data_IF_200330387598
#
_entry.id   IF_200330387598
#
_cell.length_a   1.000
_cell.length_b   1.000
_cell.length_c   1.000
_cell.angle_alpha   90.00
_cell.angle_beta   90.00
_cell.angle_gamma   90.00
#
_symmetry.space_group_name_H-M   'P 1'
#
loop_
_entity.id
_entity.type
_entity.pdbx_description
1 polymer ?
#
# COMPACT_ATOMS: atom_id res chain seq x y z
N UNK A 1 -9.25 4.38 11.00
CA UNK A 1 -9.38 5.43 10.40
C UNK A 1 -9.71 5.88 9.91
N UNK A 2 -11.04 5.10 9.43
CA UNK A 2 -12.54 6.39 8.80
C UNK A 2 -13.21 7.25 9.85
N UNK A 3 -13.08 7.11 11.00
CA UNK A 3 -13.58 7.54 12.06
C UNK A 3 -12.83 8.69 12.71
N UNK A 4 -11.97 8.86 12.06
CA UNK A 4 -10.53 9.69 12.83
C UNK A 4 -10.45 10.53 11.42
N UNK A 5 -10.41 9.90 10.45
CA UNK A 5 -10.78 11.04 8.96
C UNK A 5 -12.53 12.17 9.27
N UNK A 6 -13.32 11.48 9.45
CA UNK A 6 -14.38 12.30 9.97
C UNK A 6 -14.64 12.79 11.27
N UNK A 7 -14.00 12.36 11.70
CA UNK A 7 -13.96 13.61 12.87
C UNK A 7 -13.15 14.48 12.97
N UNK A 8 -11.98 14.30 11.83
CA UNK A 8 -11.22 15.17 11.71
C UNK A 8 -11.95 16.47 10.77
N UNK A 9 -12.29 16.12 9.96
CA UNK A 9 -13.28 16.98 8.60
C UNK A 9 -14.32 17.54 9.63
N UNK A 10 -15.00 16.82 10.35
CA UNK A 10 -16.41 17.27 11.41
C UNK A 10 -15.48 18.93 12.09
N UNK A 11 -14.28 18.26 12.77
CA UNK A 11 -13.87 19.61 13.97
C UNK A 11 -12.96 20.83 12.67
N UNK A 12 -12.48 20.49 11.23
CA UNK A 12 -12.14 21.30 10.43
C UNK A 12 -13.10 22.64 9.96
N UNK A 13 -14.38 21.60 9.92
CA UNK A 13 -15.60 22.66 9.42
C UNK A 13 -16.07 23.36 10.18
N UNK A 14 -15.95 22.77 11.68
CA UNK A 14 -17.14 23.42 12.57
C UNK A 14 -15.56 24.72 13.79
N UNK A 15 -14.72 24.43 13.10
CA UNK A 15 -13.45 25.33 13.98
C UNK A 15 -13.35 26.66 13.31
N UNK A 16 -14.27 27.13 12.14
CA UNK A 16 -14.42 28.11 11.93
C UNK A 16 -13.02 28.87 11.37
N UNK A 17 -12.41 28.04 10.66
CA UNK A 17 -11.42 28.18 9.72
C UNK A 17 -11.27 28.65 8.55
N UNK A 18 -11.24 29.72 7.78
CA UNK A 18 -11.03 30.19 6.52
C UNK A 18 -10.30 29.43 5.57
N UNK A 19 -9.33 28.55 6.04
CA UNK A 19 -8.62 27.36 5.11
C UNK A 19 -8.31 26.32 5.52
N UNK A 20 -8.66 25.38 4.88
CA UNK A 20 -8.15 23.71 5.02
C UNK A 20 -7.72 23.12 3.99
N UNK A 21 -6.62 22.68 4.85
CA UNK A 21 -5.79 21.69 4.14
C UNK A 21 -5.87 20.54 4.43
N UNK A 22 -6.60 19.57 2.96
CA UNK A 22 -6.95 18.29 3.42
C UNK A 22 -6.01 17.16 3.97
N UNK A 23 -4.74 17.58 3.63
CA UNK A 23 -3.79 16.64 3.85
C UNK A 23 -3.99 16.67 5.36
N UNK A 24 -3.67 17.85 6.43
CA UNK A 24 -4.45 17.27 8.02
C UNK A 24 -5.24 16.51 8.24
N UNK A 25 -6.56 16.12 7.36
CA UNK A 25 -7.43 15.35 7.83
C UNK A 25 -7.07 13.26 7.43
N UNK A 26 -5.52 13.40 7.18
CA UNK A 26 -4.93 12.07 6.80
C UNK A 26 -3.80 11.89 8.32
N UNK A 27 -4.38 12.47 9.14
CA UNK A 27 -3.60 12.08 10.53
C UNK A 27 -3.58 10.65 10.47
N UNK A 28 -2.12 10.18 11.14
CA UNK A 28 -1.57 8.99 11.55
C UNK A 28 -0.70 8.13 10.31
N UNK A 29 -0.42 9.24 9.43
CA UNK A 29 0.36 8.45 8.52
C UNK A 29 1.53 9.79 8.34
N UNK A 30 2.92 9.91 8.30
CA UNK A 30 3.71 10.82 7.86
C UNK A 30 3.60 11.34 6.80
N UNK A 31 2.82 10.48 6.45
CA UNK A 31 2.74 11.13 4.15
C UNK A 31 1.50 10.64 4.03
N UNK A 32 0.39 11.11 2.82
CA UNK A 32 -0.75 10.99 2.10
C UNK A 32 -0.66 9.60 1.71
N UNK A 33 0.81 9.64 1.29
CA UNK A 33 1.17 8.42 -0.27
C UNK A 33 1.11 7.19 0.91
N UNK A 34 1.40 7.39 2.19
CA UNK A 34 1.40 6.09 2.49
C UNK A 34 0.52 5.62 3.25
N UNK A 35 -0.87 6.22 3.61
CA UNK A 35 -2.18 6.03 3.51
C UNK A 35 -2.92 5.57 2.80
N UNK A 36 -2.14 6.11 1.16
CA UNK A 36 -2.85 5.59 -0.40
C UNK A 36 -2.25 3.98 -0.22
N UNK A 37 -0.62 3.87 -0.31
CA UNK A 37 -0.32 2.37 -0.19
C UNK A 37 -1.39 1.67 0.76
N UNK A 38 -1.67 1.46 1.93
CA UNK A 38 -2.18 1.11 2.49
C UNK A 38 -3.93 0.91 2.52
N UNK A 39 -4.57 1.81 1.68
CA UNK A 39 -6.12 1.59 0.93
C UNK A 39 -5.48 0.90 -0.35
N UNK A 40 -4.34 0.81 -1.09
CA UNK A 40 -4.36 -0.13 -2.05
C UNK A 40 -4.24 -1.75 -1.67
N UNK A 41 -4.25 -2.07 -0.75
CA UNK A 41 -4.51 -3.32 0.21
C UNK A 41 -5.19 -3.55 0.60
N UNK A 42 -6.53 -2.02 1.47
CA UNK A 42 -7.36 -2.76 2.11
C UNK A 42 -9.02 -2.24 0.97
N UNK A 43 -8.78 -1.66 0.09
CA UNK A 43 -9.71 -1.11 -0.73
C UNK A 43 -10.21 -2.19 -1.61
N UNK A 44 -9.69 -3.50 -2.11
CA UNK A 44 -9.82 -4.26 -2.69
C UNK A 44 -10.68 -5.63 -1.70
N UNK A 45 -10.02 -5.62 -0.26
CA UNK A 45 -11.06 -6.45 0.40
C UNK A 45 -12.73 -5.87 1.41
N UNK A 46 -12.77 -4.48 1.15
CA UNK A 46 -13.88 -3.77 1.35
C UNK A 46 -15.04 -4.33 0.42
N UNK A 47 -14.42 -4.72 -0.99
CA UNK A 47 -15.32 -5.42 -1.64
C UNK A 47 -16.04 -6.56 -1.49
N UNK A 48 -15.43 -7.57 -0.76
CA UNK A 48 -15.50 -8.84 -0.47
C UNK A 48 -17.34 -8.99 0.38
N UNK A 49 -17.60 -8.32 1.09
CA UNK A 49 -18.95 -8.14 1.96
C UNK A 49 -20.03 -7.92 0.51
N UNK A 50 -19.64 -6.82 -0.67
CA UNK A 50 -20.53 -6.95 -1.42
C UNK A 50 -20.69 -7.73 -2.78
N UNK A 51 -19.51 -9.04 -2.15
CA UNK A 51 -19.53 -9.73 -3.53
C UNK A 51 -20.53 -11.41 -2.79
N UNK A 52 -20.26 -11.20 -1.46
CA UNK A 52 -21.17 -12.27 -0.64
C UNK A 52 -22.47 -12.29 -1.12
N UNK A 53 -22.81 -13.99 -1.73
CA UNK A 53 -24.33 -13.97 -1.61
C UNK A 53 -24.90 -13.67 -0.17
N UNK A 54 -26.03 -14.03 -0.23
CA UNK A 54 -27.12 -13.53 1.03
C UNK A 54 -26.69 -12.61 2.21
N UNK A 55 -25.69 -12.24 2.16
CA UNK A 55 -25.36 -10.82 3.04
C UNK A 55 -26.76 -10.06 3.59
N UNK A 56 -27.04 -9.60 4.74
CA UNK A 56 -27.86 -8.59 4.83
C UNK A 56 -27.74 -7.54 4.11
N UNK A 57 -29.51 -7.09 3.48
CA UNK A 57 -29.43 -5.66 2.80
C UNK A 57 -28.30 -4.54 3.79
N UNK A 58 -28.56 -4.67 5.17
CA UNK A 58 -27.67 -3.44 6.40
C UNK A 58 -26.20 -3.52 5.96
N UNK A 59 -25.88 -4.70 5.98
CA UNK A 59 -24.34 -5.38 6.19
C UNK A 59 -23.53 -4.68 4.91
N UNK A 60 -24.56 -4.94 3.75
CA UNK A 60 -24.28 -4.20 2.09
C UNK A 60 -24.60 -3.12 1.96
N UNK A 61 -25.38 -2.28 2.33
CA UNK A 61 -24.84 -0.97 2.88
C UNK A 61 -24.16 -0.18 3.28
N UNK A 62 -23.95 -1.16 4.28
CA UNK A 62 -23.21 -0.42 5.37
C UNK A 62 -21.16 -0.52 4.64
N UNK A 63 -21.19 -1.71 4.20
CA UNK A 63 -20.04 -2.04 3.23
C UNK A 63 -20.04 -0.95 2.22
N UNK A 64 -20.75 -0.86 1.92
CA UNK A 64 -20.75 0.24 0.15
C UNK A 64 -20.50 1.55 0.81
N UNK A 65 -21.21 2.10 1.29
CA UNK A 65 -20.86 3.56 2.29
C UNK A 65 -19.39 3.72 2.94
N UNK A 66 -18.90 2.76 3.50
CA UNK A 66 -17.52 2.64 3.68
C UNK A 66 -16.47 2.65 2.59
N UNK A 67 -17.10 1.97 1.61
CA UNK A 67 -16.34 1.84 0.17
C UNK A 67 -16.16 3.41 0.00
N UNK A 68 -17.39 3.75 -0.21
CA UNK A 68 -17.53 5.32 -0.83
C UNK A 68 -16.84 6.13 -0.17
N UNK A 69 -16.51 6.07 1.60
CA UNK A 69 -15.14 7.16 2.56
C UNK A 69 -14.37 6.68 1.76
N UNK A 70 -13.71 5.90 1.77
CA UNK A 70 -12.22 5.19 1.72
C UNK A 70 -11.98 5.79 0.33
N UNK A 71 -12.61 5.82 -0.95
CA UNK A 71 -12.62 6.35 -2.25
C UNK A 71 -12.59 7.76 -2.07
N UNK A 72 -13.62 8.44 -1.15
CA UNK A 72 -13.41 9.77 -0.73
C UNK A 72 -12.41 10.36 -0.29
N UNK A 73 -11.54 9.78 0.75
CA UNK A 73 -10.14 9.74 1.40
C UNK A 73 -9.60 9.65 0.16
N UNK A 74 -9.07 8.40 -0.56
CA UNK A 74 -8.15 8.62 -1.69
C UNK A 74 -8.44 9.48 -2.77
N UNK A 75 -9.43 10.15 -3.10
CA UNK A 75 -9.49 10.94 -3.93
C UNK A 75 -9.55 12.28 -3.52
N UNK A 76 -9.23 12.52 -1.90
CA UNK A 76 -8.71 14.01 -1.55
C UNK A 76 -7.51 14.17 -1.16
N UNK A 77 -6.63 12.96 -0.97
CA UNK A 77 -5.59 12.75 -0.57
C UNK A 77 -4.59 12.79 -2.02
N UNK A 78 -5.11 12.61 -3.47
CA UNK A 78 -4.31 12.97 -4.07
C UNK A 78 -3.60 11.41 -4.78
N UNK A 79 -3.84 9.99 -4.42
CA UNK A 79 -3.23 9.30 -4.21
C UNK A 79 -2.75 8.65 -5.31
N UNK A 80 -2.46 9.25 -6.81
CA UNK A 80 -2.27 8.85 -7.50
C UNK A 80 -1.85 6.97 -8.27
N UNK A 81 -1.32 6.66 -7.33
CA UNK A 81 -0.45 5.43 -6.94
C UNK A 81 -1.93 4.66 -6.48
N UNK A 82 -2.50 4.64 -5.69
CA UNK A 82 -4.01 3.55 -5.40
C UNK A 82 -4.57 4.04 -6.35
N UNK A 83 -4.72 5.01 -7.10
CA UNK A 83 -6.03 5.22 -8.91
C UNK A 83 -4.95 4.12 -9.14
N UNK A 84 -3.99 4.25 -10.07
CA UNK A 84 -3.47 3.66 -10.62
C UNK A 84 -3.21 1.93 -10.36
N UNK A 85 -3.20 1.46 -9.31
CA UNK A 85 -3.40 0.06 -8.69
C UNK A 85 -4.75 -0.44 -8.70
N UNK A 86 -5.71 0.54 -8.70
CA UNK A 86 -6.93 -0.22 -8.71
C UNK A 86 -7.29 -0.28 -9.77
N UNK A 87 -7.40 0.54 -10.76
CA UNK A 87 -7.55 0.84 -11.96
C UNK A 87 -7.25 -0.71 -13.07
N UNK A 88 -5.66 -0.83 -12.51
CA UNK A 88 -4.73 -2.01 -13.24
C UNK A 88 -5.72 -3.37 -12.46
N UNK A 89 -5.76 -3.66 -11.36
CA UNK A 89 -6.75 -4.75 -10.38
C UNK A 89 -7.85 -5.05 -11.49
N UNK A 90 -8.68 -3.72 -11.62
CA UNK A 90 -10.13 -4.20 -11.97
C UNK A 90 -10.13 -4.31 -13.33
N UNK A 91 -9.28 -3.64 -14.06
CA UNK A 91 -8.87 -4.10 -15.58
C UNK A 91 -8.57 -5.58 -15.97
N UNK A 92 -7.84 -5.95 -14.75
CA UNK A 92 -7.09 -7.43 -14.92
C UNK A 92 -7.78 -8.48 -14.63
N UNK A 93 -9.13 -8.05 -12.95
CA UNK A 93 -9.87 -8.77 -12.94
C UNK A 93 -11.39 -9.13 -13.80
N UNK A 94 -11.45 -7.80 -14.48
CA UNK A 94 -12.82 -7.71 -15.35
C UNK A 94 -12.37 -8.82 -15.91
N UNK A 95 -11.59 -9.48 -16.92
CA UNK A 95 -11.14 -10.15 -18.15
C UNK A 95 -11.02 -11.51 -17.21
N UNK A 96 -11.27 -11.82 -16.01
CA UNK A 96 -11.42 -13.52 -14.56
C UNK A 96 -12.39 -14.04 -15.22
N UNK A 97 -13.69 -13.09 -15.57
CA UNK A 97 -14.99 -13.55 -15.26
C UNK A 97 -15.83 -12.85 -14.61
N UNK A 98 -17.30 -13.65 -14.52
CA UNK A 98 -18.57 -12.74 -14.00
C UNK A 98 -18.27 -11.45 -12.48
N UNK A 99 -17.23 -12.91 -11.45
CA UNK A 99 -17.13 -11.89 -10.31
C UNK A 99 -15.90 -10.87 -10.36
N UNK A 100 -14.80 -11.18 -10.97
CA UNK A 100 -14.43 -9.84 -11.38
C UNK A 100 -14.94 -8.45 -11.98
N UNK A 101 -15.64 -8.69 -12.70
CA UNK A 101 -16.63 -7.70 -13.38
C UNK A 101 -17.43 -7.60 -12.18
N UNK A 102 -18.19 -7.66 -11.48
CA UNK A 102 -18.64 -7.22 -10.22
C UNK A 102 -17.91 -6.42 -9.42
N UNK A 103 -16.82 -6.95 -9.09
CA UNK A 103 -15.82 -6.45 -8.39
C UNK A 103 -15.28 -4.99 -8.62
N UNK A 104 -15.13 -5.08 -9.94
CA UNK A 104 -15.11 -3.72 -10.58
C UNK A 104 -15.89 -2.67 -10.87
N UNK A 105 -17.12 -3.45 -11.00
CA UNK A 105 -18.33 -2.50 -11.10
C UNK A 105 -18.60 -1.85 -9.26
N UNK A 106 -18.80 -2.78 -8.05
CA UNK A 106 -18.77 -2.24 -6.93
C UNK A 106 -17.78 -1.03 -6.57
N UNK A 107 -16.23 -1.47 -7.37
CA UNK A 107 -15.17 -0.36 -7.17
C UNK A 107 -16.10 1.24 -8.11
N UNK A 108 -16.10 0.93 -9.15
CA UNK A 108 -16.33 1.74 -9.77
C UNK A 108 -17.78 2.75 -9.67
N UNK A 109 -18.52 1.88 -8.92
CA UNK A 109 -20.08 2.44 -8.53
C UNK A 109 -19.60 3.46 -6.82
N UNK A 110 -18.50 3.14 -6.09
CA UNK A 110 -17.65 3.56 -5.13
C UNK A 110 -16.87 5.03 -5.07
N UNK A 111 -15.73 4.60 -6.48
CA UNK A 111 -15.44 5.88 -7.32
C UNK A 111 -16.77 6.74 -7.43
N UNK A 112 -17.32 6.43 -7.81
CA UNK A 112 -18.73 7.33 -8.52
C UNK A 112 -18.77 8.32 -7.29
N UNK A 113 -19.53 7.64 -5.85
CA UNK A 113 -19.71 7.49 -4.84
C UNK A 113 -18.73 8.55 -3.93
N UNK A 114 -17.56 8.10 -4.23
CA UNK A 114 -16.44 8.97 -3.41
C UNK A 114 -16.40 10.67 -3.96
N UNK A 115 -16.30 10.49 -5.11
CA UNK A 115 -16.48 11.38 -6.14
C UNK A 115 -17.59 12.43 -5.72
N UNK A 116 -18.75 12.09 -5.85
CA UNK A 116 -20.14 12.39 -5.04
C UNK A 116 -20.02 13.29 -3.74
N UNK A 117 -19.08 12.74 -2.69
CA UNK A 117 -19.27 12.98 -1.82
C UNK A 117 -18.14 14.12 -1.33
N UNK A 118 -16.99 13.84 -2.25
CA UNK A 118 -15.83 14.78 -2.26
C UNK A 118 -16.35 16.20 -2.63
N UNK A 119 -17.09 16.45 -3.95
CA UNK A 119 -17.59 17.44 -4.44
C UNK A 119 -18.75 17.96 -3.34
N UNK A 120 -19.73 17.20 -2.88
CA UNK A 120 -20.69 17.53 -1.40
C UNK A 120 -20.15 18.39 -0.53
N UNK A 121 -18.83 17.57 -0.05
CA UNK A 121 -18.27 18.17 1.29
C UNK A 121 -16.88 19.52 0.63
N UNK A 122 -16.21 18.98 -0.31
CA UNK A 122 -14.92 20.06 -0.38
C UNK A 122 -15.05 21.06 -1.33
N UNK A 123 -16.51 20.91 -2.28
CA UNK A 123 -17.00 22.00 -2.76
C UNK A 123 -18.00 22.75 -2.29
N UNK A 124 -19.14 22.24 -2.43
CA UNK A 124 -20.41 22.62 -2.01
C UNK A 124 -20.50 23.14 -0.41
N UNK A 125 -20.15 22.35 0.63
CA UNK A 125 -19.81 22.58 1.71
C UNK A 125 -18.85 23.45 2.31
N UNK A 126 -18.22 23.55 1.67
CA UNK A 126 -17.06 24.30 2.06
C UNK A 126 -17.18 25.67 1.32
N UNK A 127 -17.54 25.47 0.43
CA UNK A 127 -17.85 27.20 -0.30
C UNK A 127 -19.06 27.79 0.16
N UNK A 128 -20.43 27.01 0.84
CA UNK A 128 -21.21 27.74 1.85
C UNK A 128 -20.71 28.08 3.06
N UNK A 129 -20.00 27.23 3.44
CA UNK A 129 -18.78 28.38 5.10
C UNK A 129 -17.78 29.01 5.08
N UNK A 130 -17.31 29.35 3.53
CA UNK A 130 -16.64 30.37 3.23
C UNK A 130 -15.25 29.59 3.34
N UNK A 131 -15.13 28.41 3.33
CA UNK A 131 -13.68 27.77 3.62
C UNK A 131 -12.94 27.77 2.04
N UNK A 132 -11.63 28.02 2.08
CA UNK A 132 -11.02 27.58 0.78
C UNK A 132 -9.68 26.94 0.94
N UNK A 133 -9.86 25.79 0.25
CA UNK A 133 -9.08 24.47 0.32
C UNK A 133 -7.51 25.15 -0.30
N UNK A 134 -6.71 24.62 0.54
CA UNK A 134 -5.13 25.30 0.01
C UNK A 134 -4.58 24.06 -0.67
N UNK A 135 -5.11 22.65 -0.62
CA UNK A 135 -4.70 21.78 -1.63
C UNK A 135 -6.03 21.31 -2.07
N UNK A 136 -5.74 21.02 -3.44
CA UNK A 136 -7.09 20.56 -4.05
C UNK A 136 -6.61 18.99 -5.00
N UNK A 137 -7.12 18.48 -5.13
CA UNK A 137 -7.52 16.79 -5.78
C UNK A 137 -6.60 17.62 -7.19
N UNK A 138 -7.26 18.31 -7.76
CA UNK A 138 -7.27 18.59 -9.35
C UNK A 138 -5.77 19.12 -9.57
N UNK A 139 -4.50 19.61 -8.75
CA UNK A 139 -3.61 19.90 -8.69
C UNK A 139 -2.57 18.82 -8.92
N UNK A 140 -3.21 17.72 -8.76
CA UNK A 140 -2.32 16.39 -8.93
C UNK A 140 -2.69 15.43 -9.83
N UNK A 141 -3.23 16.53 -10.57
CA UNK A 141 -3.66 16.20 -12.36
C UNK A 141 -2.72 16.41 -13.89
N UNK A 142 -1.49 16.41 -13.31
CA UNK A 142 0.20 16.87 -13.95
C UNK A 142 0.52 15.39 -14.32
N UNK A 143 0.74 15.77 -15.84
CA UNK A 143 1.42 14.37 -16.53
C UNK A 143 3.31 14.20 -16.07
N UNK A 144 3.33 15.53 -15.40
CA UNK A 144 4.94 15.60 -14.90
C UNK A 144 5.34 14.10 -14.18
N UNK A 145 6.39 13.39 -14.36
CA UNK A 145 7.38 12.80 -13.53
C UNK A 145 7.38 12.98 -12.16
N UNK A 146 6.83 13.99 -11.60
CA UNK A 146 7.22 14.70 -10.23
C UNK A 146 8.54 14.82 -10.03
N UNK A 147 9.07 14.87 -10.79
CA UNK A 147 10.64 15.23 -10.41
C UNK A 147 11.58 13.92 -10.23
N UNK A 148 11.47 12.55 -10.55
CA UNK A 148 11.94 11.65 -10.86
C UNK A 148 12.75 10.80 -11.24
N UNK A 149 13.00 12.26 -12.52
CA UNK A 149 14.16 11.33 -13.04
C UNK A 149 15.82 11.27 -12.70
N UNK A 150 16.02 12.94 -11.90
CA UNK A 150 17.43 12.46 -11.12
C UNK A 150 17.38 10.86 -10.23
N UNK A 151 16.55 10.53 -9.48
CA UNK A 151 16.36 9.58 -8.48
C UNK A 151 16.47 8.42 -9.06
N UNK A 152 15.78 8.19 -10.38
CA UNK A 152 15.74 7.07 -11.30
C UNK A 152 17.58 7.23 -11.73
N UNK A 153 17.63 7.88 -12.24
CA UNK A 153 19.35 8.19 -13.02
C UNK A 153 20.26 7.84 -11.39
N UNK A 154 19.82 7.76 -10.57
CA UNK A 154 20.81 7.38 -9.51
C UNK A 154 20.66 6.21 -8.87
N UNK A 155 19.42 5.65 -9.23
CA UNK A 155 19.22 3.83 -8.84
C UNK A 155 19.92 3.45 -10.44
N UNK A 156 19.88 3.94 -11.73
CA UNK A 156 20.81 3.21 -12.59
C UNK A 156 22.04 2.99 -12.65
N UNK A 157 22.51 4.05 -12.67
CA UNK A 157 24.37 4.15 -11.67
C UNK A 157 24.95 3.27 -10.76
N UNK A 158 23.74 2.99 -9.33
CA UNK A 158 23.88 2.56 -8.53
C UNK A 158 23.73 0.64 -9.35
N UNK A 159 22.97 0.54 -10.11
CA UNK A 159 22.70 -0.67 -10.69
C UNK A 159 23.93 -0.97 -11.64
N UNK A 160 24.25 0.09 -12.61
CA UNK A 160 25.53 -0.14 -13.43
C UNK A 160 26.97 -0.63 -12.33
N UNK A 161 27.36 0.11 -11.68
CA UNK A 161 28.72 0.29 -10.71
C UNK A 161 28.44 -1.08 -9.85
N UNK A 162 27.32 -1.37 -9.44
CA UNK A 162 27.35 -3.18 -8.66
C UNK A 162 26.53 -3.88 -9.35
N UNK A 163 26.53 -4.46 -10.54
CA UNK A 163 25.21 -4.99 -10.99
C UNK A 163 25.10 -6.35 -10.43
N UNK A 164 25.92 -7.22 -9.26
CA UNK A 164 25.78 -8.43 -9.06
C UNK A 164 25.21 -8.67 -7.75
N UNK A 165 25.80 -7.93 -6.92
CA UNK A 165 25.16 -8.13 -5.61
C UNK A 165 24.59 -7.06 -4.82
N UNK A 166 24.42 -5.62 -5.75
CA UNK A 166 23.72 -3.89 -5.64
C UNK A 166 24.91 -3.48 -4.09
N UNK A 167 24.56 -2.54 -4.10
CA UNK A 167 24.68 -1.70 -2.55
C UNK A 167 24.40 -1.92 -1.38
N UNK A 168 23.86 -2.66 -1.34
CA UNK A 168 23.16 -2.82 0.11
C UNK A 168 21.84 -2.90 0.41
N UNK A 169 21.17 -3.63 0.98
CA UNK A 169 19.83 -2.82 1.56
C UNK A 169 19.63 -1.61 2.10
N UNK A 170 18.65 -0.85 1.76
CA UNK A 170 18.67 1.00 2.02
C UNK A 170 19.90 2.12 1.36
N UNK A 171 20.72 1.74 0.84
CA UNK A 171 22.28 2.03 0.19
C UNK A 171 21.62 3.05 -0.55
N UNK A 172 20.37 3.09 -1.23
CA UNK A 172 19.69 4.34 -2.00
C UNK A 172 19.91 5.92 -0.89
N UNK A 173 19.49 5.19 0.10
CA UNK A 173 19.11 6.68 1.36
C UNK A 173 20.60 6.75 1.59
N UNK A 174 21.63 6.39 1.09
CA UNK A 174 23.27 6.47 2.03
C UNK A 174 23.69 8.01 1.12
N UNK A 175 23.23 7.65 -0.37
CA UNK A 175 23.69 8.67 -1.36
C UNK A 175 22.48 10.21 -1.18
N UNK A 176 23.48 11.13 -0.80
CA UNK A 176 22.70 12.05 -0.21
C UNK A 176 21.75 12.92 -1.73
N UNK A 177 20.16 13.12 -1.96
CA UNK A 177 19.46 13.77 -2.98
C UNK A 177 19.05 14.87 -2.86
N UNK A 178 18.27 15.88 -3.27
CA UNK A 178 17.25 16.46 -2.56
C UNK A 178 15.81 16.36 -2.89
N UNK A 179 15.72 14.89 -3.02
CA UNK A 179 14.29 14.66 -3.69
C UNK A 179 13.63 13.47 -2.59
N UNK A 180 14.22 12.09 -2.55
CA UNK A 180 13.66 11.12 -2.17
C UNK A 180 14.86 10.17 -1.50
N UNK A 181 14.25 9.29 -0.61
CA UNK A 181 15.45 8.40 0.27
C UNK A 181 15.19 7.12 -0.48
N UNK A 182 14.44 7.02 -1.65
CA UNK A 182 13.93 5.92 -2.16
C UNK A 182 13.69 6.16 -3.60
N UNK A 183 13.42 5.32 -4.90
CA UNK A 183 13.38 6.23 -6.34
C UNK A 183 11.99 5.49 -6.71
N UNK A 184 11.23 5.61 -5.70
CA UNK A 184 9.78 4.90 -5.82
C UNK A 184 9.45 4.56 -7.34
N UNK A 185 9.98 3.26 -7.79
CA UNK A 185 10.53 2.16 -8.85
C UNK A 185 11.01 1.01 -7.92
N UNK A 186 10.19 0.14 -8.23
CA UNK A 186 10.82 -1.44 -6.92
C UNK A 186 11.65 -2.07 -7.48
N UNK A 187 11.22 -2.03 -9.14
CA UNK A 187 12.51 -3.08 -9.90
C UNK A 187 13.83 -1.89 -9.83
N UNK A 188 13.90 -0.91 -10.05
CA UNK A 188 15.06 -0.26 -9.66
C UNK A 188 15.68 -0.08 -8.48
N UNK A 189 14.84 0.18 -7.33
CA UNK A 189 15.75 -0.35 -6.34
C UNK A 189 16.01 -1.23 -5.95
N UNK A 190 15.11 -2.57 -6.28
CA UNK A 190 15.59 -4.21 -5.42
C UNK A 190 16.71 -4.23 -6.39
N UNK A 191 17.18 -3.87 -7.95
CA UNK A 191 18.34 -4.21 -8.29
C UNK A 191 19.69 -3.22 -8.31
N UNK A 192 18.98 -1.98 -7.81
CA UNK A 192 20.31 -1.37 -7.29
C UNK A 192 20.74 -1.46 -6.13
N UNK A 193 19.97 -2.06 -5.41
CA UNK A 193 20.41 -2.44 -3.90
C UNK A 193 20.84 -3.90 -3.42
N UNK A 194 20.04 -5.35 -3.96
CA UNK A 194 20.38 -6.47 -3.99
C UNK A 194 20.73 -6.95 -5.01
N UNK A 195 21.18 -6.06 -6.61
CA UNK A 195 21.73 -6.70 -7.57
C UNK A 195 20.70 -7.30 -8.93
N UNK A 196 20.89 -7.50 -9.68
CA UNK A 196 20.51 -7.99 -11.20
C UNK A 196 20.04 -9.63 -10.65
N UNK A 197 20.91 -10.63 -9.93
CA UNK A 197 20.38 -12.00 -9.92
C UNK A 197 18.75 -12.25 -8.94
N UNK A 198 19.19 -10.87 -7.99
CA UNK A 198 18.48 -10.75 -6.93
C UNK A 198 16.98 -10.62 -7.39
N UNK A 199 17.06 -9.19 -8.57
CA UNK A 199 15.99 -8.78 -8.83
C UNK A 199 15.35 -9.75 -9.75
N UNK A 200 16.21 -10.47 -10.41
CA UNK A 200 15.43 -11.36 -11.40
C UNK A 200 14.68 -12.89 -10.81
N UNK A 201 15.41 -13.23 -9.65
CA UNK A 201 14.79 -14.32 -8.54
C UNK A 201 13.37 -13.78 -8.13
N UNK A 202 13.41 -12.69 -8.10
CA UNK A 202 12.30 -12.29 -7.02
C UNK A 202 10.97 -12.32 -8.13
N UNK A 203 11.17 -11.16 -9.68
CA UNK A 203 10.53 -10.98 -10.90
C UNK A 203 10.14 -12.95 -11.23
N UNK A 204 10.57 -13.78 -11.13
CA UNK A 204 10.60 -14.80 -11.44
C UNK A 204 9.51 -15.72 -10.40
N UNK A 205 10.06 -15.43 -9.56
CA UNK A 205 9.15 -15.93 -8.25
C UNK A 205 7.40 -15.31 -7.82
N UNK A 206 7.53 -13.91 -8.14
CA UNK A 206 6.32 -13.58 -8.58
C UNK A 206 5.72 -13.72 -9.59
N UNK A 207 6.26 -13.76 -10.79
CA UNK A 207 5.21 -14.29 -12.13
C UNK A 207 4.80 -15.56 -11.72
N UNK A 208 5.83 -16.36 -11.60
CA UNK A 208 5.41 -18.07 -11.17
C UNK A 208 4.09 -18.20 -10.59
N UNK A 209 4.09 -17.45 -9.04
CA UNK A 209 2.93 -17.56 -7.87
C UNK A 209 1.83 -16.41 -8.54
N UNK A 210 1.71 -15.46 -9.39
CA UNK A 210 0.95 -15.07 -9.90
C UNK A 210 0.25 -15.30 -10.92
N UNK A 211 1.04 -16.00 -11.90
CA UNK A 211 0.26 -17.15 -13.11
C UNK A 211 -0.25 -18.08 -12.47
N UNK A 212 0.29 -18.73 -11.03
CA UNK A 212 -0.19 -19.73 -10.33
C UNK A 212 -1.86 -19.23 -9.71
N UNK A 213 -1.46 -18.49 -9.16
CA UNK A 213 -3.20 -17.64 -8.33
C UNK A 213 -4.00 -17.62 -9.75
N UNK A 214 -3.29 -16.58 -10.80
CA UNK A 214 -4.39 -16.78 -11.68
C UNK A 214 -4.78 -17.80 -12.11
N UNK A 215 -3.98 -18.77 -12.63
CA UNK A 215 -4.74 -20.02 -12.94
C UNK A 215 -6.03 -20.77 -12.28
N UNK A 216 -5.50 -20.80 -11.24
CA UNK A 216 -7.15 -20.94 -10.35
C UNK A 216 -7.93 -20.30 -9.82
N UNK A 217 -7.73 -18.90 -10.09
CA UNK A 217 -8.75 -17.62 -10.20
C UNK A 217 -9.71 -18.17 -11.63
N UNK A 218 -9.07 -18.14 -12.74
CA UNK A 218 -9.79 -18.55 -13.85
C UNK A 218 -10.68 -19.93 -13.72
N UNK A 219 -10.17 -21.03 -13.36
CA UNK A 219 -10.82 -22.21 -13.10
C UNK A 219 -11.51 -22.35 -11.73
N UNK A 220 -12.00 -21.46 -11.21
CA UNK A 220 -12.72 -20.91 -10.17
C UNK A 220 -13.87 -19.49 -10.14
N UNK A 221 -13.32 -19.46 -11.66
CA UNK A 221 -14.26 -18.12 -12.08
C UNK A 221 -15.92 -17.72 -12.14
N UNK A 222 -16.17 -19.18 -11.91
CA UNK A 222 -17.66 -18.98 -11.66
C UNK A 222 -18.23 -19.41 -9.69
N UNK A 223 -17.52 -19.77 -9.45
CA UNK A 223 -17.29 -19.62 -7.51
C UNK A 223 -18.41 -18.81 -7.33
N UNK A 224 -19.38 -19.08 -6.27
CA UNK A 224 -19.23 -18.11 -5.51
C UNK A 224 -18.98 -18.21 -3.90
N UNK A 225 -17.86 -19.43 -3.83
CA UNK A 225 -17.38 -19.70 -2.50
C UNK A 225 -16.51 -18.50 -2.20
N UNK A 226 -16.96 -18.30 -0.24
CA UNK A 226 -16.45 -17.36 0.33
C UNK A 226 -14.44 -17.21 -0.19
N UNK A 227 -14.27 -18.09 0.48
CA UNK A 227 -12.81 -18.48 -0.09
C UNK A 227 -12.08 -18.09 -1.68
N UNK A 228 -12.94 -18.32 -2.71
CA UNK A 228 -12.95 -18.02 -3.42
C UNK A 228 -12.83 -16.28 -4.26
N UNK A 229 -14.27 -16.06 -3.33
CA UNK A 229 -14.57 -14.30 -3.26
C UNK A 229 -13.03 -13.52 -2.68
N UNK A 230 -12.95 -14.46 -1.87
CA UNK A 230 -11.63 -13.50 -0.90
C UNK A 230 -9.90 -13.88 -1.76
N UNK A 231 -9.86 -14.58 -2.38
CA UNK A 231 -8.66 -14.91 -3.45
C UNK A 231 -8.82 -13.96 -4.32
N UNK A 232 -9.94 -13.97 -4.74
CA UNK A 232 -10.10 -13.07 -6.06
C UNK A 232 -9.49 -11.14 -5.34
N UNK A 233 -10.31 -11.00 -4.43
CA UNK A 233 -10.21 -9.29 -3.64
C UNK A 233 -8.29 -9.47 -3.00
N UNK A 234 -7.85 -10.38 -2.54
CA UNK A 234 -6.64 -10.65 -2.00
C UNK A 234 -6.05 -10.24 -3.39
N UNK A 235 -5.83 -10.96 -4.91
CA UNK A 235 -5.32 -10.91 -5.89
C UNK A 235 -5.25 -9.63 -6.20
N UNK A 236 -6.29 -8.72 -6.18
CA UNK A 236 -6.72 -7.61 -6.62
C UNK A 236 -6.02 -6.46 -5.91
N UNK A 237 -5.48 -6.63 -4.34
CA UNK A 237 -4.73 -6.18 -3.55
C UNK A 237 -3.07 -6.15 -3.80
N UNK A 238 -3.01 -7.35 -4.09
CA UNK A 238 -1.58 -7.67 -4.40
C UNK A 238 -1.00 -7.42 -6.05
N UNK A 239 -2.06 -7.10 -6.48
CA UNK A 239 -1.90 -6.72 -8.37
C UNK A 239 -1.63 -5.55 -8.06
N UNK A 240 -2.61 -4.28 -7.27
CA UNK A 240 -2.58 -3.02 -6.89
C UNK A 240 -1.84 -2.67 -6.58
N UNK A 241 -0.88 -3.13 -5.47
CA UNK A 241 0.21 -2.82 -4.75
C UNK A 241 1.65 -3.26 -5.73
N UNK A 242 1.47 -4.16 -6.33
CA UNK A 242 2.73 -4.26 -7.44
C UNK A 242 2.57 -3.16 -8.38
N UNK A 243 1.58 -2.97 -9.14
CA UNK A 243 1.66 -1.75 -10.07
C UNK A 243 1.84 -0.21 -9.19
N UNK A 244 1.17 0.00 -8.18
CA UNK A 244 1.84 1.16 -7.03
C UNK A 244 3.26 1.22 -7.21
N UNK A 245 3.66 0.01 -6.38
CA UNK A 245 5.54 -0.06 -6.08
C UNK A 245 6.06 0.77 -7.62
N UNK A 246 5.39 0.14 -8.52
CA UNK A 246 6.17 1.08 -9.77
C UNK A 246 6.44 2.51 -9.77
N UNK A 247 5.55 3.19 -9.35
CA UNK A 247 5.45 4.50 -8.97
C UNK A 247 5.74 5.30 -7.37
N UNK A 248 5.86 4.23 -6.54
CA UNK A 248 5.66 4.74 -4.92
C UNK A 248 6.57 3.57 -4.47
N UNK A 249 7.03 4.44 -3.29
CA UNK A 249 7.83 3.35 -2.39
C UNK A 249 7.19 2.20 -1.39
N UNK A 250 6.14 1.22 -1.94
CA UNK A 250 5.01 0.16 -0.97
C UNK A 250 6.12 -1.22 -0.84
N UNK A 251 7.61 -1.01 -1.19
CA UNK A 251 7.87 -2.40 -0.76
C UNK A 251 9.53 -1.66 0.26
N UNK A 252 9.60 -0.72 0.58
CA UNK A 252 10.39 0.54 1.37
C UNK A 252 9.59 0.72 2.57
N UNK A 253 8.07 0.96 2.20
CA UNK A 253 7.41 1.89 3.83
C UNK A 253 7.42 0.64 4.89
N UNK A 254 7.50 0.36 6.38
CA UNK A 254 7.25 -0.74 7.09
C UNK A 254 5.63 -1.06 6.84
N UNK A 255 4.76 -0.72 7.04
CA UNK A 255 3.59 -0.35 7.00
C UNK A 255 3.19 -1.56 5.46
N UNK A 256 3.30 -0.71 4.43
CA UNK A 256 3.28 -1.47 3.17
C UNK A 256 3.96 -3.02 3.05
N UNK A 257 5.13 -3.31 3.79
CA UNK A 257 5.52 -4.28 3.95
C UNK A 257 5.21 -5.66 4.34
N UNK A 258 4.20 -4.79 5.84
CA UNK A 258 3.51 -5.44 6.63
C UNK A 258 2.41 -6.54 5.71
N UNK A 259 1.68 -5.43 4.94
CA UNK A 259 0.42 -5.20 4.37
C UNK A 259 0.88 -6.30 3.11
N UNK A 260 1.83 -6.37 2.17
CA UNK A 260 2.43 -7.13 0.94
C UNK A 260 2.48 -8.68 2.06
N UNK A 261 3.19 -8.54 3.20
CA UNK A 261 3.58 -9.79 3.87
C UNK A 261 2.22 -10.49 3.74
N UNK A 262 1.42 -10.10 4.58
CA UNK A 262 -0.13 -10.32 4.80
C UNK A 262 -0.61 -10.93 3.69
N UNK A 263 -0.72 -9.77 2.18
CA UNK A 263 -1.40 -10.25 1.49
C UNK A 263 -0.76 -11.83 0.38
N UNK A 264 0.22 -11.74 0.58
CA UNK A 264 1.04 -12.91 0.20
C UNK A 264 0.79 -14.34 0.67
N UNK A 265 1.14 -13.92 2.26
CA UNK A 265 1.01 -15.64 2.97
C UNK A 265 -0.41 -15.82 2.87
N UNK A 266 -1.33 -14.74 2.98
CA UNK A 266 -2.97 -15.08 3.03
C UNK A 266 -3.10 -15.69 1.66
N UNK A 267 -3.00 -15.40 0.41
CA UNK A 267 -3.22 -16.26 -0.88
C UNK A 267 -2.30 -17.65 -0.73
N UNK A 268 -1.31 -17.91 -0.23
CA UNK A 268 -0.39 -18.67 -0.51
C UNK A 268 -1.18 -19.92 0.62
N UNK A 269 -1.56 -19.28 1.71
CA UNK A 269 -1.92 -20.03 2.09
C UNK A 269 -3.59 -20.21 1.88
N UNK A 270 -4.05 -19.84 1.06
CA UNK A 270 -5.50 -20.07 0.30
C UNK A 270 -5.38 -20.83 -0.73
N UNK A 271 -4.18 -21.07 -2.08
CA UNK A 271 -3.68 -22.14 -2.75
C UNK A 271 -4.31 -23.32 -2.27
N UNK A 272 -4.38 -24.13 -3.00
CA UNK A 272 -4.83 -25.65 -3.36
C UNK A 272 -3.32 -25.54 -3.78
N UNK A 273 -2.74 -26.56 -3.15
CA UNK A 273 -1.53 -27.52 -3.37
C UNK A 273 -1.60 -28.80 -3.98
N UNK A 274 -1.24 -29.03 -5.18
CA UNK A 274 -1.42 -30.12 -5.69
C UNK A 274 -1.36 -31.41 -4.53
N UNK A 275 -2.22 -33.10 -4.88
CA UNK A 275 -1.83 -33.67 -4.13
C UNK A 275 -0.27 -34.46 -3.95
N UNK A 276 0.76 -34.00 -4.98
CA UNK A 276 1.69 -34.00 -5.13
C UNK A 276 2.28 -33.02 -3.75
N UNK A 277 2.09 -32.96 -2.45
CA UNK A 277 2.59 -31.77 -1.76
C UNK A 277 3.79 -32.87 -1.32
N UNK A 278 4.98 -32.65 -2.13
CA UNK A 278 6.50 -32.80 -1.82
C UNK A 278 6.24 -33.28 -0.18
N UNK A 279 6.24 -34.40 0.70
CA UNK A 279 6.96 -34.46 2.18
C UNK A 279 7.32 -33.12 2.27
N UNK A 280 7.28 -32.76 3.10
CA UNK A 280 8.54 -31.67 3.36
C UNK A 280 9.38 -32.03 4.61
N UNK A 281 10.44 -31.90 4.21
CA UNK A 281 11.72 -33.49 4.78
C UNK A 281 11.13 -32.62 6.46
N UNK A 282 10.60 -33.09 7.73
CA UNK A 282 10.39 -32.61 8.81
C UNK A 282 11.11 -31.97 9.50
N UNK A 283 12.65 -32.13 9.41
CA UNK A 283 13.73 -31.29 9.65
C UNK A 283 13.51 -29.67 8.73
N UNK A 284 12.85 -29.46 7.38
CA UNK A 284 12.72 -28.22 7.30
C UNK A 284 11.40 -27.44 7.64
N UNK A 285 10.29 -28.14 8.20
CA UNK A 285 9.55 -27.94 8.96
C UNK A 285 9.89 -27.07 10.87
N UNK A 286 10.63 -27.83 10.94
CA UNK A 286 11.42 -27.93 12.70
C UNK A 286 12.06 -26.63 12.65
N UNK A 287 13.24 -26.51 11.45
CA UNK A 287 13.50 -25.00 11.58
C UNK A 287 13.15 -24.19 10.82
N UNK A 288 11.75 -24.30 10.30
CA UNK A 288 10.84 -22.86 10.07
C UNK A 288 10.71 -22.47 11.15
N UNK A 289 9.79 -23.69 12.34
CA UNK A 289 9.07 -23.18 13.03
C UNK A 289 10.11 -22.31 14.49
N UNK A 290 11.44 -22.95 14.60
CA UNK A 290 12.35 -22.26 15.24
C UNK A 290 12.97 -21.06 15.08
N UNK A 291 13.28 -20.72 13.56
CA UNK A 291 12.96 -19.91 13.00
C UNK A 291 12.11 -18.48 13.54
N UNK A 292 10.82 -19.22 13.20
CA UNK A 292 9.60 -18.48 13.14
C UNK A 292 9.51 -17.34 15.04
N UNK A 293 9.83 -18.41 15.94
CA UNK A 293 9.88 -18.62 16.88
C UNK A 293 11.06 -17.19 17.88
N UNK A 294 12.51 -17.44 17.26
CA UNK A 294 13.64 -16.69 17.34
C UNK A 294 13.41 -15.10 16.73
N UNK A 295 12.73 -15.53 16.14
CA UNK A 295 11.91 -14.15 15.26
C UNK A 295 11.09 -13.17 16.06
N UNK A 296 9.97 -13.75 16.55
CA UNK A 296 9.23 -13.40 17.56
C UNK A 296 9.50 -13.30 18.76
N UNK A 297 10.19 -13.93 19.38
CA UNK A 297 11.17 -13.65 20.75
C UNK A 297 12.35 -12.28 20.31
N UNK A 298 13.17 -12.40 19.41
CA UNK A 298 13.98 -10.69 18.79
C UNK A 298 13.09 -9.31 18.91
N UNK A 299 11.68 -9.93 18.02
CA UNK A 299 10.77 -8.44 18.19
C UNK A 299 9.55 -7.63 19.68
N UNK A 300 9.89 -9.45 20.19
CA UNK A 300 9.11 -8.67 21.89
C UNK A 300 10.46 -8.21 22.44
N UNK A 301 11.93 -8.84 22.06
CA UNK A 301 12.95 -8.37 22.88
C UNK A 301 13.02 -6.66 22.74
N UNK A 302 12.86 -6.65 21.31
CA UNK A 302 13.52 -4.90 20.56
C UNK A 302 12.29 -4.39 21.30
N UNK A 303 11.01 -5.13 21.63
CA UNK A 303 9.90 -4.13 22.25
C UNK A 303 9.61 -3.65 23.23
N UNK A 304 9.83 -4.28 24.16
CA UNK A 304 10.15 -4.23 25.45
C UNK A 304 11.80 -3.69 26.00
N UNK A 305 12.51 -3.09 25.20
CA UNK A 305 13.55 -2.50 24.92
C UNK A 305 13.40 -1.13 24.76
N UNK A 306 12.84 -0.94 23.67
CA UNK A 306 12.86 -0.04 22.87
C UNK A 306 11.59 1.18 23.34
N UNK A 307 10.11 0.40 23.32
CA UNK A 307 8.79 1.26 23.89
C UNK A 307 8.91 1.89 25.39
N UNK A 308 9.68 1.52 26.37
CA UNK A 308 9.58 2.34 27.45
C UNK A 308 10.70 3.63 27.49
N UNK A 309 11.48 3.79 26.19
CA UNK A 309 12.35 4.45 25.59
C UNK A 309 12.17 5.79 24.32
N UNK A 310 10.48 5.98 24.08
CA UNK A 310 10.03 5.61 22.75
C UNK A 310 10.19 7.28 22.53
N UNK A 311 9.71 8.20 23.98
CA UNK A 311 9.61 9.37 24.38
C UNK A 311 11.11 10.42 23.98
N UNK A 312 11.69 9.83 25.08
CA UNK A 312 13.35 9.92 25.01
C UNK A 312 13.92 9.88 23.77
N UNK A 313 13.49 8.52 22.68
CA UNK A 313 14.19 8.58 21.52
C UNK A 313 13.93 9.45 20.70
N UNK A 314 12.34 10.14 20.53
CA UNK A 314 11.83 10.93 19.61
C UNK A 314 12.17 12.19 19.78
N UNK A 315 12.53 12.38 20.99
CA UNK A 315 13.04 14.11 21.53
C UNK A 315 14.49 14.10 21.05
N UNK A 316 15.75 13.16 21.18
CA UNK A 316 16.63 13.25 20.94
C UNK A 316 16.76 13.14 19.43
N UNK A 317 15.51 12.52 18.88
CA UNK A 317 15.92 12.29 17.16
C UNK A 317 15.51 13.66 16.59
N UNK A 318 14.41 14.85 16.98
CA UNK A 318 13.77 15.78 17.02
C UNK A 318 14.96 16.96 16.87
N UNK A 319 15.82 16.56 17.95
CA UNK A 319 17.02 17.19 18.30
C UNK A 319 18.05 17.34 16.93
N UNK A 320 18.16 16.26 16.73
CA UNK A 320 19.35 15.99 15.88
C UNK A 320 19.37 15.92 14.79
N UNK A 321 17.94 16.02 14.06
CA UNK A 321 17.78 15.78 12.70
C UNK A 321 16.32 16.81 12.12
N UNK A 322 15.65 17.91 13.69
CA UNK A 322 14.70 18.48 12.97
C UNK A 322 13.56 18.52 13.11
N UNK A 323 12.34 18.95 12.77
CA UNK A 323 11.00 18.62 13.67
C UNK A 323 10.35 17.84 13.22
N UNK A 324 10.66 16.90 11.92
CA UNK A 324 10.44 15.75 11.93
C UNK A 324 10.34 14.61 11.94
N UNK A 325 9.88 13.85 12.87
CA UNK A 325 9.77 12.38 13.09
C UNK A 325 10.07 11.25 11.47
N UNK A 326 10.40 10.55 11.20
CA UNK A 326 11.05 10.17 9.86
C UNK A 326 11.86 9.21 10.56
N UNK A 327 11.55 7.71 9.71
CA UNK A 327 12.64 6.58 9.55
C UNK A 327 13.75 6.78 9.54
N UNK A 328 14.85 6.51 10.15
CA UNK A 328 16.44 6.43 10.12
C UNK A 328 16.96 6.34 8.26
N UNK A 329 16.17 5.95 7.65
CA UNK A 329 16.39 5.60 6.28
C UNK A 329 16.28 6.51 5.59
N UNK A 330 15.47 7.98 5.61
CA UNK A 330 15.29 8.79 5.19
C UNK A 330 15.83 9.36 5.50
N UNK A 331 16.88 9.62 6.57
CA UNK A 331 17.57 10.59 6.95
C UNK A 331 18.59 10.31 6.00
N UNK A 332 19.09 10.79 4.94
CA UNK A 332 19.87 10.23 3.91
C UNK A 332 21.56 10.67 4.54
N UNK A 333 22.39 10.04 3.38
CA UNK A 333 23.72 9.91 4.31
C UNK A 333 23.62 9.17 5.62
N UNK A 334 23.39 8.54 6.55
CA UNK A 334 23.56 7.96 7.62
C UNK A 334 23.40 6.79 7.38
N UNK A 335 23.30 5.89 6.77
CA UNK A 335 23.52 4.17 6.38
C UNK A 335 24.79 3.67 6.95
N UNK A 336 25.37 4.23 5.84
CA UNK A 336 26.76 3.66 6.79
C UNK A 336 27.92 4.22 7.20
N UNK A 337 27.23 4.94 8.35
CA UNK A 337 27.92 6.09 9.31
C UNK A 337 27.89 5.02 10.86
#
# INVERSE_FOLDING_TARGET
KTIQYLYAGALAFTSGARTLDSDLLLSGFSNKRFYGQFQTFTLPLLVLPLLIPNISRALRGAAFALLCVWWLIAISGGTRGTWLGMGAAGLLLALLGPWGRRWMGWQLAAVAGGLLLYWLVFTVLADHLGIVLSSGAGDRLTTSLSGRGPIWWQAWHMLVERPWLGFGPMHFADIANEIAAHPHQSVLQWASEWGVPSALCVAVLAWRSGWATLGVLRERALSAERVDLLRLCLFAALVGALVQSMVDGVIVMPISQVWLALTIGWLMALHVWGASATVALPLVGWAWKVLSVLAVGLLIAIALRDVPHIAQAQQQYLSDHGNHLQPRFWAQGVIAR
#
